data_IF_996076198357
#
_entry.id   IF_996076198357
#
_cell.length_a   1.000
_cell.length_b   1.000
_cell.length_c   1.000
_cell.angle_alpha   90.00
_cell.angle_beta   90.00
_cell.angle_gamma   90.00
#
_symmetry.space_group_name_H-M   'P 1'
#
loop_
_entity.id
_entity.type
_entity.pdbx_description
1 polymer ?
#
# COMPACT_ATOMS: atom_id res chain seq x y z
N UNK A 1 -23.68 2.82 7.70
CA UNK A 1 -23.08 1.72 7.51
C UNK A 1 -21.90 1.44 6.86
N UNK A 2 -21.39 2.63 5.77
CA UNK A 2 -20.11 2.95 5.53
C UNK A 2 -19.08 3.37 6.48
N UNK A 3 -18.82 4.28 7.28
CA UNK A 3 -18.65 4.37 9.11
C UNK A 3 -18.18 3.16 9.30
N UNK A 4 -18.61 2.33 10.07
CA UNK A 4 -18.58 0.69 10.23
C UNK A 4 -17.24 0.51 10.08
N UNK A 5 -17.34 0.59 8.26
CA UNK A 5 -16.45 -0.66 7.70
C UNK A 5 -14.89 0.72 7.31
N UNK A 6 -15.20 1.82 7.30
CA UNK A 6 -14.10 2.77 7.14
C UNK A 6 -13.10 2.71 8.37
N UNK A 7 -14.15 3.02 9.73
CA UNK A 7 -13.31 2.81 11.17
C UNK A 7 -12.72 1.44 11.55
N UNK A 8 -13.33 0.27 11.14
CA UNK A 8 -12.86 -1.26 11.18
C UNK A 8 -11.30 -1.31 10.32
N UNK A 9 -11.44 -0.68 9.27
CA UNK A 9 -9.75 -0.02 8.49
C UNK A 9 -9.18 0.53 9.49
N UNK A 10 -9.34 1.61 10.38
CA UNK A 10 -8.87 2.29 10.62
C UNK A 10 -7.91 1.57 12.09
N UNK A 11 -8.89 0.51 12.51
CA UNK A 11 -8.90 -0.18 13.80
C UNK A 11 -7.64 -0.84 13.19
N UNK A 12 -8.23 -1.96 12.36
CA UNK A 12 -6.71 -2.47 12.13
C UNK A 12 -5.70 -2.17 11.18
N UNK A 13 -5.68 -1.32 11.01
CA UNK A 13 -4.12 -0.39 11.18
C UNK A 13 -3.76 -0.14 11.99
N UNK A 14 -4.58 0.31 12.95
CA UNK A 14 -3.51 0.93 14.41
C UNK A 14 -2.89 -0.50 15.01
N UNK A 15 -3.91 -1.83 15.25
CA UNK A 15 -3.11 -3.32 16.15
C UNK A 15 -2.02 -3.26 14.66
N UNK A 16 -1.82 -3.62 13.54
CA UNK A 16 -0.98 -3.55 12.45
C UNK A 16 0.64 -2.70 13.16
N UNK A 17 0.26 -1.54 13.07
CA UNK A 17 1.34 -0.60 13.47
C UNK A 17 1.75 -0.91 14.66
N UNK A 18 1.10 -0.99 15.99
CA UNK A 18 1.64 -1.11 17.47
C UNK A 18 2.00 -2.55 17.24
N UNK A 19 1.56 -3.59 16.44
CA UNK A 19 2.40 -4.72 16.45
C UNK A 19 3.72 -5.18 15.89
N UNK A 20 3.53 -4.09 14.88
CA UNK A 20 5.19 -4.13 14.00
C UNK A 20 5.98 -3.15 14.74
N UNK A 21 5.57 -2.02 15.14
CA UNK A 21 6.10 -1.46 16.23
C UNK A 21 7.15 -2.16 17.28
N UNK A 22 5.84 -2.61 18.33
CA UNK A 22 6.87 -3.47 18.67
C UNK A 22 7.78 -4.98 18.66
N UNK A 23 7.59 -5.53 17.18
CA UNK A 23 8.26 -5.86 16.87
C UNK A 23 9.75 -5.73 16.22
N UNK A 24 9.68 -4.21 15.69
CA UNK A 24 10.92 -3.92 15.03
C UNK A 24 12.07 -3.67 16.31
N UNK A 25 11.29 -3.37 17.50
CA UNK A 25 12.35 -2.82 18.82
C UNK A 25 12.16 -3.73 19.85
N UNK A 26 11.57 -4.90 19.40
CA UNK A 26 12.39 -6.02 20.82
C UNK A 26 12.81 -7.38 20.00
N UNK A 27 12.88 -7.29 18.63
CA UNK A 27 13.07 -8.89 17.97
C UNK A 27 14.03 -8.23 16.30
N UNK A 28 14.20 -6.78 16.16
CA UNK A 28 14.93 -6.61 15.08
C UNK A 28 14.48 -6.90 13.49
N UNK A 29 13.55 -7.78 13.66
CA UNK A 29 12.67 -8.99 12.57
C UNK A 29 12.34 -8.04 11.15
N UNK A 30 11.60 -6.91 11.78
CA UNK A 30 10.91 -5.96 11.43
C UNK A 30 11.59 -5.04 9.98
N UNK A 31 10.96 -5.14 9.01
CA UNK A 31 11.93 -4.04 7.87
C UNK A 31 11.41 -2.83 7.83
N UNK A 32 12.70 -1.69 8.15
CA UNK A 32 12.45 -0.59 8.61
C UNK A 32 11.59 0.40 7.57
N UNK A 33 11.88 -0.27 6.21
CA UNK A 33 10.31 0.63 5.08
C UNK A 33 9.54 0.08 5.16
N UNK A 34 8.71 -0.59 5.31
CA UNK A 34 7.76 -1.61 6.03
C UNK A 34 6.95 -0.96 6.95
N UNK A 35 8.17 -0.37 8.01
CA UNK A 35 7.33 -0.16 9.50
C UNK A 35 6.94 1.44 8.80
N UNK A 36 8.20 2.42 8.07
CA UNK A 36 7.95 3.42 7.54
C UNK A 36 6.59 3.96 6.91
N UNK A 37 6.38 2.92 6.00
CA UNK A 37 5.12 2.18 5.20
C UNK A 37 3.86 2.82 6.19
N UNK A 38 4.01 1.75 7.06
CA UNK A 38 2.81 1.24 8.34
C UNK A 38 2.35 2.81 9.05
N UNK A 39 3.70 3.61 9.49
CA UNK A 39 3.81 4.94 9.65
C UNK A 39 3.22 5.86 9.05
N UNK A 40 3.34 5.90 7.74
CA UNK A 40 2.84 6.85 6.39
C UNK A 40 1.60 6.77 6.27
N UNK A 41 0.65 5.67 5.99
CA UNK A 41 -0.24 5.38 5.98
C UNK A 41 -1.29 5.93 7.33
N UNK A 42 -0.93 5.69 8.64
CA UNK A 42 -2.12 6.09 9.50
C UNK A 42 -1.86 7.21 9.45
N UNK A 43 -0.26 8.53 9.35
CA UNK A 43 -0.55 9.48 9.41
C UNK A 43 -1.68 10.38 8.16
N UNK A 44 -1.12 9.35 6.92
CA UNK A 44 -1.91 10.45 5.88
C UNK A 44 -3.83 10.03 6.16
N UNK A 45 -3.81 8.40 6.61
CA UNK A 45 -5.23 8.35 7.13
C UNK A 45 -6.10 9.28 7.95
N UNK A 46 -5.30 9.36 8.79
CA UNK A 46 -5.87 10.55 9.72
C UNK A 46 -5.97 12.20 9.25
N UNK A 47 -5.31 12.19 8.47
CA UNK A 47 -4.76 13.57 7.88
C UNK A 47 -6.44 13.95 7.10
N UNK A 48 -6.38 12.61 6.19
CA UNK A 48 -7.80 12.88 5.46
C UNK A 48 -8.98 12.54 6.42
N UNK A 49 -8.98 12.40 6.99
CA UNK A 49 -10.04 12.23 8.42
C UNK A 49 -9.93 13.14 8.89
N UNK A 50 -9.24 14.37 9.39
CA UNK A 50 -9.27 15.68 9.72
C UNK A 50 -9.66 16.69 8.43
N UNK A 51 -9.31 16.38 7.63
CA UNK A 51 -9.73 17.01 5.95
C UNK A 51 -11.37 17.01 6.04
N UNK A 52 -11.90 15.80 6.21
CA UNK A 52 -13.14 15.24 6.40
C UNK A 52 -14.10 16.50 7.04
N UNK A 53 -13.71 16.17 8.64
CA UNK A 53 -14.43 17.23 9.49
C UNK A 53 -14.36 18.24 8.89
N UNK A 54 -13.66 18.66 8.42
CA UNK A 54 -13.42 20.42 8.17
C UNK A 54 -13.44 20.66 7.06
N UNK A 55 -14.75 19.72 6.08
CA UNK A 55 -14.98 19.84 4.82
C UNK A 55 -14.41 20.15 4.09
N UNK A 56 -13.00 20.10 3.93
CA UNK A 56 -12.03 20.42 3.30
C UNK A 56 -11.81 19.11 1.81
N UNK A 57 -11.32 19.42 0.97
CA UNK A 57 -11.18 18.33 -0.23
C UNK A 57 -9.67 17.77 -0.15
N UNK A 58 -10.08 16.36 0.04
CA UNK A 58 -8.97 15.22 0.29
C UNK A 58 -8.07 14.95 -0.91
N UNK A 59 -8.32 15.65 -1.99
CA UNK A 59 -7.89 14.93 -3.14
C UNK A 59 -6.33 15.37 -3.20
N UNK A 60 -5.76 16.34 -2.09
CA UNK A 60 -4.20 16.53 -2.04
C UNK A 60 -3.73 15.52 -1.19
N UNK A 61 -4.53 15.02 -0.24
CA UNK A 61 -3.88 13.70 0.46
C UNK A 61 -4.05 12.35 -0.05
N UNK A 62 -5.21 12.53 -0.79
CA UNK A 62 -4.85 11.22 -1.72
C UNK A 62 -4.17 10.91 -2.92
N UNK A 63 -3.57 11.79 -3.39
CA UNK A 63 -2.34 12.31 -4.49
C UNK A 63 -1.06 12.34 -3.47
N UNK A 64 -0.79 12.73 -2.70
CA UNK A 64 0.06 12.22 -1.90
C UNK A 64 0.24 11.16 -0.83
N UNK A 65 -0.87 10.45 -0.98
CA UNK A 65 -1.02 8.79 -0.66
C UNK A 65 -0.08 7.94 -1.53
N UNK A 66 -0.98 7.86 -3.05
CA UNK A 66 -0.34 6.92 -4.03
C UNK A 66 1.31 7.17 -4.58
N UNK A 67 1.75 8.76 -4.14
CA UNK A 67 2.78 8.95 -4.39
C UNK A 67 3.93 8.11 -3.14
N UNK A 68 3.32 8.24 -2.12
CA UNK A 68 4.22 7.98 -0.76
C UNK A 68 4.03 6.46 -0.62
N UNK A 69 2.80 5.89 -1.17
CA UNK A 69 2.53 4.49 -1.13
C UNK A 69 3.46 3.72 -1.78
N UNK A 70 4.22 4.09 -3.54
CA UNK A 70 4.80 3.82 -4.08
C UNK A 70 6.71 3.68 -3.55
N UNK A 71 6.73 5.47 -3.25
CA UNK A 71 8.23 5.35 -2.56
C UNK A 71 8.41 4.67 -1.44
N UNK A 72 7.40 4.38 -0.07
CA UNK A 72 7.94 3.51 0.60
C UNK A 72 7.65 1.99 0.03
N UNK A 73 6.87 1.60 -0.54
CA UNK A 73 6.54 0.30 -0.98
C UNK A 73 7.35 -0.17 -1.71
N UNK A 74 8.01 1.06 -2.42
CA UNK A 74 9.07 0.67 -3.54
C UNK A 74 10.59 0.74 -2.80
N UNK A 75 11.01 1.20 -1.51
CA UNK A 75 11.87 1.06 -1.20
C UNK A 75 11.99 -0.41 0.42
N UNK A 76 10.74 -0.52 0.25
CA UNK A 76 10.45 -1.90 0.90
C UNK A 76 10.90 -3.03 0.43
N UNK A 77 10.38 -3.12 -1.01
CA UNK A 77 10.24 -4.11 -2.28
C UNK A 77 12.11 -4.11 -2.13
N UNK A 78 12.37 -2.88 -2.68
CA UNK A 78 14.13 -2.99 -3.18
C UNK A 78 15.19 -3.49 -1.76
N UNK A 79 14.65 -3.38 -0.85
CA UNK A 79 15.57 -3.62 0.37
C UNK A 79 15.29 -5.15 0.82
N UNK A 80 14.45 -6.25 0.64
CA UNK A 80 13.73 -7.55 0.62
C UNK A 80 14.24 -8.44 -0.81
N UNK A 81 14.30 -7.59 -2.54
CA UNK A 81 14.93 -7.87 -3.34
C UNK A 81 16.35 -8.69 -3.20
N UNK A 82 17.25 -9.28 -4.42
CA UNK A 82 18.26 -10.54 -4.17
C UNK A 82 19.36 -9.56 -4.64
N UNK A 83 18.81 -9.80 -5.91
CA UNK A 83 20.38 -9.27 -7.05
C UNK A 83 20.41 -7.74 -6.99
N UNK A 84 21.28 -7.26 -7.29
CA UNK A 84 21.35 -5.76 -7.41
C UNK A 84 20.93 -5.29 -8.24
N UNK A 85 20.52 -5.99 -9.87
CA UNK A 85 19.86 -5.58 -10.90
C UNK A 85 18.56 -5.35 -10.69
N UNK A 86 17.42 -5.81 -10.06
CA UNK A 86 16.28 -5.63 -9.42
C UNK A 86 16.47 -4.32 -8.35
N UNK A 87 17.43 -4.28 -7.27
CA UNK A 87 17.89 -3.08 -6.65
C UNK A 87 17.40 -1.81 -7.62
N UNK A 88 18.72 -1.85 -8.46
CA UNK A 88 18.68 -0.74 -8.89
C UNK A 88 17.34 -0.59 -10.17
N UNK A 89 16.61 -1.73 -10.63
CA UNK A 89 15.34 -1.39 -11.31
C UNK A 89 14.50 -0.99 -10.71
N UNK A 90 14.55 -0.94 -9.53
CA UNK A 90 13.22 -0.35 -8.52
C UNK A 90 13.43 1.19 -9.04
N UNK A 91 14.96 1.18 -8.02
CA UNK A 91 15.08 2.50 -7.47
C UNK A 91 14.93 3.50 -9.18
N UNK A 92 15.85 2.81 -10.27
CA UNK A 92 15.30 3.68 -11.57
C UNK A 92 13.95 3.94 -11.78
N UNK A 93 13.27 2.91 -11.78
CA UNK A 93 11.51 3.35 -11.87
C UNK A 93 10.87 4.19 -11.37
N UNK A 94 11.41 4.08 -9.35
CA UNK A 94 10.64 5.53 -8.45
C UNK A 94 11.20 6.64 -8.94
N UNK A 95 12.58 6.43 -9.23
CA UNK A 95 13.32 7.85 -9.84
C UNK A 95 12.62 8.50 -10.93
N UNK A 96 12.44 7.42 -12.16
CA UNK A 96 11.67 7.97 -13.32
C UNK A 96 10.17 8.44 -12.91
N UNK A 97 9.19 7.47 -12.37
CA UNK A 97 8.13 7.89 -12.00
C UNK A 97 7.90 9.51 -11.09
N UNK A 98 8.79 9.33 -10.39
CA UNK A 98 8.48 10.61 -9.62
C UNK A 98 9.02 12.00 -10.30
N UNK A 99 9.92 11.75 -11.34
CA UNK A 99 9.95 13.13 -12.37
C UNK A 99 9.26 13.04 -13.38
N UNK A 100 8.79 11.84 -13.79
CA UNK A 100 7.16 12.29 -14.88
C UNK A 100 5.84 12.75 -13.73
N UNK A 101 5.76 12.38 -13.09
CA UNK A 101 5.21 13.44 -12.38
C UNK A 101 5.57 14.70 -11.86
N UNK A 102 6.32 15.17 -10.99
CA UNK A 102 7.09 16.62 -10.66
C UNK A 102 6.57 17.22 -12.51
N UNK A 103 7.14 16.56 -13.89
CA UNK A 103 7.06 17.28 -14.94
C UNK A 103 5.42 17.80 -15.28
N UNK A 104 4.66 16.32 -14.42
CA UNK A 104 2.94 16.75 -14.73
C UNK A 104 2.53 17.82 -14.10
N UNK A 105 3.01 17.94 -12.61
CA UNK A 105 2.56 19.32 -11.92
C UNK A 105 3.30 20.30 -11.94
N UNK A 106 4.20 20.22 -12.39
CA UNK A 106 5.15 21.71 -13.24
C UNK A 106 4.06 22.21 -14.84
N UNK A 107 3.70 21.26 -15.07
CA UNK A 107 2.83 21.98 -16.50
C UNK A 107 1.13 22.17 -16.25
N UNK A 108 0.91 21.47 -14.93
CA UNK A 108 -0.17 21.65 -14.81
C UNK A 108 -0.44 21.25 -13.36
N UNK A 109 -0.47 22.37 -12.75
CA UNK A 109 -0.38 22.33 -11.07
C UNK A 109 -1.82 21.54 -10.61
N UNK A 110 -3.11 21.64 -11.22
CA UNK A 110 -4.31 21.60 -11.00
C UNK A 110 -4.43 20.05 -10.83
N UNK A 111 -3.59 19.47 -11.30
CA UNK A 111 -3.53 17.57 -11.47
C UNK A 111 -3.17 17.27 -10.29
N UNK A 112 -2.46 18.67 -9.42
CA UNK A 112 -1.91 17.37 -7.94
C UNK A 112 -3.60 17.89 -7.20
N UNK A 113 -4.23 18.64 -7.45
CA UNK A 113 -5.90 18.48 -6.75
C UNK A 113 -6.79 18.11 -6.87
N UNK A 114 -6.41 17.60 -8.46
CA UNK A 114 -7.60 16.57 -8.46
C UNK A 114 -7.91 15.26 -8.54
N UNK A 115 -8.72 14.52 -8.83
CA UNK A 115 -8.09 12.86 -9.10
C UNK A 115 -7.23 12.61 -9.38
N UNK A 116 -5.99 12.84 -9.62
CA UNK A 116 -5.44 11.82 -11.16
C UNK A 116 -5.20 10.41 -11.74
N UNK A 117 -5.84 10.27 -12.10
CA UNK A 117 -6.03 8.72 -12.63
C UNK A 117 -4.80 7.88 -13.83
N UNK A 118 -3.71 9.00 -13.95
CA UNK A 118 -2.97 8.69 -14.33
C UNK A 118 -1.62 8.16 -13.20
N UNK A 119 -1.52 9.46 -12.50
CA UNK A 119 -0.51 8.55 -11.35
C UNK A 119 -1.15 7.49 -10.83
N UNK A 120 -2.40 7.96 -10.38
CA UNK A 120 -2.80 6.41 -9.58
C UNK A 120 -2.61 4.86 -9.94
N UNK A 121 -2.54 5.10 -11.30
CA UNK A 121 -2.67 4.04 -11.87
C UNK A 121 -1.11 3.42 -12.62
N UNK A 122 -0.48 4.35 -12.70
CA UNK A 122 0.88 4.51 -12.62
C UNK A 122 1.85 3.90 -11.70
N UNK A 123 1.31 4.35 -10.38
CA UNK A 123 2.54 4.53 -9.01
C UNK A 123 1.85 2.85 -8.64
N UNK A 124 0.84 2.53 -9.00
CA UNK A 124 -0.01 0.93 -8.49
C UNK A 124 0.69 0.16 -9.08
N UNK A 125 0.64 0.20 -10.56
CA UNK A 125 1.03 -0.67 -11.35
C UNK A 125 2.61 -0.89 -11.03
N UNK A 126 3.25 -0.18 -10.83
CA UNK A 126 4.82 -0.24 -10.62
C UNK A 126 4.80 -0.63 -9.24
N UNK A 127 4.56 -0.72 -8.67
CA UNK A 127 4.44 -1.69 -7.11
C UNK A 127 4.10 -3.21 -6.86
N UNK A 128 2.92 -3.22 -8.24
CA UNK A 128 2.58 -4.36 -8.73
C UNK A 128 3.75 -5.10 -9.30
N UNK A 129 4.53 -4.91 -10.35
CA UNK A 129 5.84 -5.40 -11.12
C UNK A 129 6.90 -5.19 -9.91
N UNK A 130 6.53 -4.38 -8.51
CA UNK A 130 8.25 -4.84 -7.78
C UNK A 130 7.19 -6.19 -7.08
N UNK A 131 6.49 -6.22 -6.42
CA UNK A 131 5.65 -7.70 -5.90
C UNK A 131 6.14 -8.74 -6.45
N UNK A 132 5.95 -9.26 -8.13
CA UNK A 132 6.03 -9.69 -8.95
C UNK A 132 7.68 -9.99 -9.08
N UNK A 133 8.38 -9.43 -8.91
CA UNK A 133 9.34 -9.33 -8.66
C UNK A 133 9.85 -10.23 -7.30
N UNK A 134 9.86 -9.60 -6.22
CA UNK A 134 9.74 -10.67 -5.19
C UNK A 134 9.23 -11.47 -4.76
N UNK A 135 8.12 -12.39 -5.80
CA UNK A 135 7.99 -13.31 -5.93
C UNK A 135 8.77 -14.28 -7.08
N UNK A 136 9.24 -13.77 -7.58
CA UNK A 136 10.21 -14.72 -8.73
C UNK A 136 11.19 -15.24 -7.72
N UNK A 137 11.99 -13.94 -6.87
CA UNK A 137 12.91 -14.37 -5.90
C UNK A 137 12.22 -15.52 -4.83
N UNK A 138 11.21 -15.48 -4.49
CA UNK A 138 10.75 -16.60 -3.72
C UNK A 138 10.20 -18.23 -4.12
N UNK A 139 10.31 -18.10 -5.75
CA UNK A 139 10.79 -19.72 -6.07
C UNK A 139 11.83 -20.63 -6.10
N UNK A 140 12.73 -19.74 -5.55
CA UNK A 140 13.85 -20.53 -5.37
C UNK A 140 14.67 -20.68 -3.51
N UNK A 141 13.94 -19.49 -2.87
CA UNK A 141 14.59 -19.21 -1.48
C UNK A 141 13.02 -19.27 -0.84
N UNK A 142 13.86 -18.84 0.66
CA UNK A 142 12.65 -18.40 1.62
C UNK A 142 11.09 -17.68 1.53
N UNK A 143 10.07 -17.80 1.87
CA UNK A 143 9.12 -17.22 2.07
C UNK A 143 8.76 -15.81 2.83
N UNK A 144 9.69 -14.55 2.54
CA UNK A 144 9.71 -13.70 3.20
C UNK A 144 8.84 -13.07 3.17
N UNK A 145 7.82 -12.15 3.65
CA UNK A 145 6.77 -11.29 3.63
C UNK A 145 5.90 -11.63 2.69
N UNK A 146 5.64 -12.96 2.61
CA UNK A 146 4.68 -13.79 1.24
C UNK A 146 3.04 -13.46 1.23
N UNK A 147 2.64 -13.60 2.45
CA UNK A 147 1.40 -12.95 2.44
C UNK A 147 1.10 -11.67 2.02
N UNK A 148 1.96 -10.39 2.92
CA UNK A 148 1.67 -9.37 2.74
C UNK A 148 2.21 -9.23 1.16
N UNK A 149 3.14 -9.56 0.48
CA UNK A 149 3.14 -9.53 -1.26
C UNK A 149 1.46 -9.79 -2.06
N UNK A 150 0.91 -11.02 -1.05
CA UNK A 150 -0.39 -11.52 -1.79
C UNK A 150 -1.65 -10.16 -2.06
N UNK A 151 -1.12 -9.98 -0.72
CA UNK A 151 -1.96 -8.67 -0.55
C UNK A 151 -2.06 -7.54 -1.16
N UNK A 152 -0.60 -7.29 -1.17
CA UNK A 152 -0.28 -6.38 -1.91
C UNK A 152 -0.82 -5.80 -3.82
N UNK A 153 -0.44 -7.20 -3.82
CA UNK A 153 -1.01 -7.75 -5.79
C UNK A 153 -2.41 -7.17 -5.43
N UNK A 154 -3.15 -8.15 -4.62
CA UNK A 154 -4.49 -7.80 -4.88
C UNK A 154 -5.33 -6.79 -4.82
N UNK A 155 -4.63 -6.04 -3.59
CA UNK A 155 -5.33 -5.09 -3.19
C UNK A 155 -5.13 -4.10 -4.49
N UNK A 156 -4.06 -3.87 -4.92
CA UNK A 156 -3.59 -2.75 -6.09
C UNK A 156 -4.00 -2.90 -7.69
N UNK A 157 -4.34 -4.19 -7.87
CA UNK A 157 -4.69 -4.68 -8.93
C UNK A 157 -6.42 -4.71 -9.08
N UNK A 158 -6.75 -4.90 -8.10
CA UNK A 158 -8.34 -4.70 -7.77
C UNK A 158 -8.73 -3.28 -7.59
N UNK A 159 -8.07 -2.26 -6.78
CA UNK A 159 -8.65 -1.16 -6.36
C UNK A 159 -7.96 -0.42 -7.56
N UNK A 160 -7.01 -0.34 -8.43
CA UNK A 160 -6.98 0.19 -9.48
C UNK A 160 -7.88 0.11 -10.72
N UNK A 161 -8.23 -0.94 -10.80
CA UNK A 161 -9.12 -1.56 -11.87
C UNK A 161 -10.79 -0.51 -11.13
N UNK A 162 -11.06 -0.50 -10.36
CA UNK A 162 -12.36 0.03 -9.40
C UNK A 162 -11.93 1.46 -9.67
N UNK A 163 -10.55 1.92 -9.61
CA UNK A 163 -10.67 3.48 -9.96
C UNK A 163 -10.92 4.30 -11.42
N UNK A 164 -10.44 3.08 -12.59
CA UNK A 164 -10.98 3.41 -13.76
C UNK A 164 -12.03 3.07 -14.03
N UNK A 165 -12.63 2.25 -13.43
CA UNK A 165 -14.35 2.06 -13.24
C UNK A 165 -14.98 3.19 -13.23
N UNK A 166 -14.41 3.58 -11.84
CA UNK A 166 -15.34 4.54 -10.89
C UNK A 166 -15.12 6.02 -11.94
N UNK A 167 -13.92 6.10 -12.53
CA UNK A 167 -13.80 7.45 -13.57
C UNK A 167 -14.46 7.31 -14.44
N UNK A 168 -14.74 6.20 -15.26
CA UNK A 168 -15.44 6.14 -17.02
C UNK A 168 -17.11 5.91 -16.32
N UNK A 169 -17.46 5.52 -15.15
CA UNK A 169 -18.99 5.55 -14.68
C UNK A 169 -19.36 7.18 -13.82
N UNK A 170 -18.20 7.53 -13.92
CA UNK A 170 -18.56 9.43 -13.35
C UNK A 170 -19.77 10.05 -13.51
N UNK A 171 -20.28 9.81 -15.00
CA UNK A 171 -21.14 10.03 -15.51
C UNK A 171 -22.46 9.52 -15.54
N UNK A 172 -22.49 8.23 -14.57
CA UNK A 172 -23.54 7.27 -14.72
C UNK A 172 -24.30 7.91 -12.84
N UNK A 173 -25.17 6.59 -13.18
CA UNK A 173 -25.87 6.97 -11.63
C UNK A 173 -24.92 6.86 -10.07
N UNK A 174 -25.52 7.99 -9.33
CA UNK A 174 -24.98 7.91 -7.87
C UNK A 174 -24.50 6.68 -7.38
N UNK A 175 -25.60 5.58 -7.67
CA UNK A 175 -25.57 4.11 -7.00
C UNK A 175 -24.02 3.06 -7.33
N UNK A 176 -24.04 3.30 -8.43
CA UNK A 176 -22.78 3.24 -9.53
C UNK A 176 -21.24 3.56 -9.02
N UNK A 177 -21.46 4.96 -8.43
CA UNK A 177 -20.31 6.05 -8.20
C UNK A 177 -20.05 5.14 -6.26
N UNK A 178 -21.44 5.11 -5.75
CA UNK A 178 -20.74 5.04 -4.35
C UNK A 178 -20.67 3.36 -4.31
N UNK A 179 -21.06 2.42 -4.64
CA UNK A 179 -20.74 1.28 -4.99
C UNK A 179 -19.39 1.04 -5.50
N UNK A 180 -18.48 1.76 -6.30
CA UNK A 180 -17.14 1.41 -6.53
C UNK A 180 -15.94 2.13 -5.09
N UNK A 181 -16.52 2.86 -4.30
CA UNK A 181 -16.29 3.45 -3.08
C UNK A 181 -15.91 2.38 -1.97
N UNK A 182 -17.03 1.81 -1.58
CA UNK A 182 -17.76 0.88 -0.62
C UNK A 182 -16.60 -0.82 -0.76
N UNK A 183 -16.90 -1.06 -1.99
CA UNK A 183 -15.80 -2.50 -2.54
C UNK A 183 -14.16 -1.77 -2.04
N UNK A 184 -13.86 -0.98 -2.68
CA UNK A 184 -12.42 -0.26 -2.26
C UNK A 184 -12.29 0.11 -1.04
N UNK A 185 -13.29 0.35 -0.07
CA UNK A 185 -13.29 0.73 1.20
C UNK A 185 -13.16 -0.84 1.93
N UNK A 186 -14.36 -1.79 1.34
CA UNK A 186 -14.15 -3.27 2.00
C UNK A 186 -12.27 -3.49 1.72
N UNK A 187 -11.94 -3.78 0.23
CA UNK A 187 -10.91 -4.35 -0.44
C UNK A 187 -9.35 -3.64 0.69
N UNK A 188 -9.85 -2.51 1.27
CA UNK A 188 -8.43 -1.78 1.82
C UNK A 188 -8.72 -2.36 3.55
N UNK A 189 -9.77 -2.95 4.04
CA UNK A 189 -9.78 -4.06 5.62
C UNK A 189 -8.83 -5.35 4.96
N UNK A 190 -9.59 -5.99 3.80
CA UNK A 190 -8.89 -6.70 3.32
C UNK A 190 -7.15 -6.84 3.30
N UNK A 191 -6.62 -6.01 2.73
CA UNK A 191 -5.31 -5.31 2.80
C UNK A 191 -4.44 -5.38 4.24
N UNK A 192 -5.14 -4.57 5.05
CA UNK A 192 -4.72 -4.56 6.55
C UNK A 192 -5.05 -6.11 7.17
N UNK A 193 -5.49 -7.02 7.02
CA UNK A 193 -5.67 -8.06 7.33
C UNK A 193 -4.75 -9.20 6.82
N UNK A 194 -4.02 -8.67 5.85
CA UNK A 194 -3.01 -9.55 4.74
C UNK A 194 -1.83 -8.75 5.45
N UNK A 195 -1.46 -7.89 6.00
CA UNK A 195 -0.50 -7.46 6.74
C UNK A 195 -0.59 -8.27 8.30
N UNK A 196 -1.87 -8.38 8.83
CA UNK A 196 -1.91 -8.79 10.18
C UNK A 196 -1.68 -10.52 9.99
N UNK A 197 -2.09 -10.77 8.98
CA UNK A 197 -1.74 -12.56 8.88
C UNK A 197 -0.10 -12.61 9.13
N UNK A 198 0.60 -11.72 7.76
CA UNK A 198 1.78 -12.08 7.46
C UNK A 198 2.88 -11.93 9.18
N UNK A 199 2.23 -10.49 9.80
CA UNK A 199 2.98 -10.55 11.29
C UNK A 199 2.71 -11.66 11.83
N UNK A 200 1.55 -12.05 11.87
CA UNK A 200 1.03 -13.53 13.10
C UNK A 200 1.95 -14.58 12.49
N UNK A 201 2.44 -14.64 11.03
CA UNK A 201 3.23 -15.98 10.68
C UNK A 201 4.74 -15.45 10.95
N UNK A 202 5.08 -14.29 10.44
CA UNK A 202 6.68 -14.02 10.52
C UNK A 202 7.45 -13.84 11.89
N UNK A 203 6.53 -13.39 12.74
CA UNK A 203 6.96 -12.99 14.23
C UNK A 203 6.34 -14.17 15.61
N UNK A 204 5.47 -15.09 15.04
CA UNK A 204 5.26 -16.25 15.91
C UNK A 204 6.43 -17.09 16.29
N UNK A 205 6.56 -17.45 17.73
CA UNK A 205 7.88 -18.53 17.58
C UNK A 205 7.56 -19.82 17.05
N UNK A 206 8.30 -20.27 16.35
CA UNK A 206 8.81 -22.08 15.59
C UNK A 206 8.51 -22.43 17.19
N UNK A 207 8.18 -23.17 17.75
CA UNK A 207 8.40 -24.15 18.64
C UNK A 207 9.75 -25.40 18.17
N UNK A 208 10.49 -25.02 18.58
CA UNK A 208 11.48 -25.79 18.29
C UNK A 208 11.04 -27.46 19.14
N UNK A 209 10.86 -28.22 17.81
CA UNK A 209 9.86 -29.40 18.19
C UNK A 209 11.84 -30.08 18.66
N UNK A 210 12.35 -30.44 19.69
CA UNK A 210 13.39 -31.17 19.78
C UNK A 210 13.60 -33.03 19.72
N UNK A 211 13.87 -32.84 18.20
CA UNK A 211 14.05 -34.21 17.99
C UNK A 211 15.16 -34.53 18.22
N UNK A 212 15.13 -34.92 19.33
CA UNK A 212 16.50 -35.51 20.20
C UNK A 212 15.92 -37.22 19.92
N UNK A 213 16.64 -37.77 18.91
CA UNK A 213 16.50 -39.40 18.43
C UNK A 213 18.13 -39.77 18.99
#
# INVERSE_FOLDING_TARGET
MDDLLIYSGYFVLLINLILYTFSFFQKEKANVFFMGYLVFIFIIQFIMEIMYYLHMNNLFAINLFFVGQMVFLGLFYESILKTKKQKFFVKFVITSILLVLCIQYFIDPDQFLKFNLFEITLTSLSIVVFALLHFYNMLSDKKEYYYYTIGVVFYLLTSTVLYLVGNLTSNLSNDLKYLSWRVNAFLIIMYYLFILYEWKVSFKPRKEINTYI
#
